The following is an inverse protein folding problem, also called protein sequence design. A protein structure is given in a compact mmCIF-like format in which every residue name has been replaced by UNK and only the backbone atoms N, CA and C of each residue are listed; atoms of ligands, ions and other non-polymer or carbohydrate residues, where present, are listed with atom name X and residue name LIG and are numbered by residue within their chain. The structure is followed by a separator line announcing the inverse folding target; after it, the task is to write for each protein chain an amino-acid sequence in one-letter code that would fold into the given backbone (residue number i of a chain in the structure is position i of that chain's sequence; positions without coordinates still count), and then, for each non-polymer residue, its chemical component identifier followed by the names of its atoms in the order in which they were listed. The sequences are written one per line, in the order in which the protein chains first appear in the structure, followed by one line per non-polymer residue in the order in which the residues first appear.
data_IF_542594402827
#
_entry.id   IF_542594402827
#
_cell.length_a   1.000
_cell.length_b   1.000
_cell.length_c   1.000
_cell.angle_alpha   90.00
_cell.angle_beta   90.00
_cell.angle_gamma   90.00
#
_symmetry.space_group_name_H-M   'P 1'
#
loop_
_entity.id
_entity.type
_entity.pdbx_description
1 polymer ?
#
# COMPACT_ATOMS: atom_id res chain seq x y z
N UNK A 1 -21.01 28.93 8.68
CA UNK A 1 -22.27 29.44 7.55
C UNK A 1 -22.43 27.88 6.76
N UNK A 2 -23.63 27.27 6.89
CA UNK A 2 -23.76 26.24 6.61
C UNK A 2 -23.75 26.18 5.07
N UNK A 3 -22.93 25.32 4.36
CA UNK A 3 -22.92 24.65 2.78
C UNK A 3 -23.84 23.36 3.04
N UNK A 4 -25.08 23.46 3.30
CA UNK A 4 -26.08 22.38 2.83
C UNK A 4 -26.05 22.05 1.41
N UNK A 5 -25.22 21.11 1.23
CA UNK A 5 -24.84 20.64 -0.32
C UNK A 5 -26.02 19.32 -0.21
N UNK A 6 -26.84 20.15 -1.16
CA UNK A 6 -28.34 19.18 -1.57
C UNK A 6 -27.38 17.93 -2.00
N UNK A 7 -27.40 17.09 -1.06
CA UNK A 7 -27.03 15.50 -1.52
C UNK A 7 -27.99 14.82 -2.68
N UNK A 8 -28.26 15.30 -3.79
CA UNK A 8 -29.09 14.34 -4.84
C UNK A 8 -28.98 13.11 -4.97
N UNK A 9 -30.04 12.46 -4.00
CA UNK A 9 -30.18 11.20 -4.26
C UNK A 9 -29.50 11.15 -5.35
N UNK A 10 -28.98 9.55 -5.58
CA UNK A 10 -27.84 8.97 -6.85
C UNK A 10 -28.91 8.55 -8.04
N UNK A 11 -29.20 8.89 -8.93
CA UNK A 11 -30.62 8.36 -9.45
C UNK A 11 -30.43 7.08 -10.27
N UNK A 12 -31.40 6.17 -10.46
CA UNK A 12 -31.46 5.02 -10.49
C UNK A 12 -30.72 4.45 -12.06
N UNK A 13 -30.23 5.54 -13.03
CA UNK A 13 -29.37 5.81 -14.24
C UNK A 13 -28.00 5.47 -13.50
N UNK A 14 -27.39 6.68 -12.34
CA UNK A 14 -26.06 6.26 -11.67
C UNK A 14 -26.16 4.69 -11.08
N UNK A 15 -26.70 4.65 -10.52
CA UNK A 15 -26.95 3.30 -9.93
C UNK A 15 -26.55 2.38 -10.64
N UNK A 16 -27.12 2.42 -12.06
CA UNK A 16 -26.47 0.96 -13.53
C UNK A 16 -25.46 1.44 -13.74
N UNK A 17 -25.07 2.80 -13.94
CA UNK A 17 -23.74 2.74 -14.71
C UNK A 17 -22.75 2.42 -13.51
N UNK A 18 -22.85 2.53 -11.95
CA UNK A 18 -21.73 1.99 -11.32
C UNK A 18 -22.17 0.38 -11.27
N UNK A 19 -23.01 -0.21 -11.21
CA UNK A 19 -23.08 -1.76 -11.23
C UNK A 19 -22.25 -2.22 -12.83
N UNK A 20 -22.19 -1.44 -13.76
CA UNK A 20 -22.09 -1.83 -15.14
C UNK A 20 -20.89 -1.61 -15.16
N UNK A 21 -20.04 -1.02 -14.07
CA UNK A 21 -18.63 -0.27 -14.17
C UNK A 21 -18.32 1.16 -14.93
N UNK A 22 -18.96 1.75 -15.33
CA UNK A 22 -19.22 2.77 -16.28
C UNK A 22 -19.44 4.29 -15.68
N UNK A 23 -19.53 4.62 -14.59
CA UNK A 23 -19.28 5.71 -13.84
C UNK A 23 -18.19 6.10 -13.62
N UNK A 24 -17.79 7.77 -14.21
CA UNK A 24 -16.85 8.77 -14.11
C UNK A 24 -15.97 8.54 -12.63
N UNK A 25 -15.14 8.66 -12.20
CA UNK A 25 -14.44 8.74 -11.12
C UNK A 25 -14.99 9.43 -10.25
N UNK A 26 -15.09 10.49 -10.63
CA UNK A 26 -15.39 12.36 -10.15
C UNK A 26 -16.60 11.97 -9.60
N UNK A 27 -17.70 11.44 -10.11
CA UNK A 27 -19.27 10.87 -9.62
C UNK A 27 -19.30 10.10 -8.74
N UNK A 28 -18.38 8.93 -8.55
CA UNK A 28 -18.44 7.54 -7.92
C UNK A 28 -18.52 8.08 -6.02
N UNK A 29 -18.02 8.85 -5.32
CA UNK A 29 -17.73 9.25 -4.28
C UNK A 29 -19.63 9.56 -3.86
N UNK A 30 -19.74 10.52 -4.80
CA UNK A 30 -21.34 10.79 -4.37
C UNK A 30 -22.09 9.77 -4.44
N UNK A 31 -21.95 8.87 -5.53
CA UNK A 31 -22.94 7.70 -5.76
C UNK A 31 -23.04 6.68 -4.63
N UNK A 32 -21.67 6.33 -4.33
CA UNK A 32 -21.22 5.45 -2.92
C UNK A 32 -22.07 6.29 -1.91
N UNK A 33 -22.01 7.41 -1.45
CA UNK A 33 -22.49 7.92 -0.36
C UNK A 33 -23.69 7.81 -0.14
N UNK A 34 -24.82 8.10 -1.66
CA UNK A 34 -26.28 7.86 -1.14
C UNK A 34 -26.63 6.45 -1.25
N UNK A 35 -25.79 5.58 -1.98
CA UNK A 35 -26.17 4.01 -1.42
C UNK A 35 -26.02 3.87 0.29
N UNK A 36 -26.02 4.52 1.19
CA UNK A 36 -26.13 4.77 2.43
C UNK A 36 -27.56 4.87 2.58
N UNK A 37 -28.71 5.50 1.82
CA UNK A 37 -29.82 5.11 1.90
C UNK A 37 -30.54 4.03 1.72
N UNK A 38 -31.71 3.64 1.96
CA UNK A 38 -32.00 2.27 2.07
C UNK A 38 -33.05 2.15 0.78
N UNK A 39 -33.43 3.14 0.37
CA UNK A 39 -34.12 3.20 -1.42
C UNK A 39 -32.96 3.14 -2.39
N UNK A 40 -31.62 3.60 -2.56
CA UNK A 40 -30.77 3.45 -3.09
C UNK A 40 -30.20 2.35 -3.09
N UNK A 41 -30.12 1.59 -1.88
CA UNK A 41 -29.99 0.07 -1.23
C UNK A 41 -30.55 -0.96 -2.11
N UNK A 42 -31.90 -0.69 -2.13
CA UNK A 42 -32.83 -1.57 -2.43
C UNK A 42 -32.83 -1.88 -4.26
N UNK A 43 -32.47 -0.21 -4.57
CA UNK A 43 -32.51 -0.20 -5.89
C UNK A 43 -31.51 -1.15 -6.81
N UNK A 44 -30.09 -0.77 -6.02
CA UNK A 44 -28.75 -1.61 -6.65
C UNK A 44 -29.50 -3.14 -6.41
N UNK A 45 -29.77 -3.25 -5.10
CA UNK A 45 -30.26 -5.21 -5.24
C UNK A 45 -30.75 -5.40 -5.54
N UNK A 46 -32.15 -4.72 -6.23
CA UNK A 46 -32.97 -5.34 -7.58
C UNK A 46 -32.42 -5.69 -8.15
N UNK A 47 -31.60 -4.71 -9.16
CA UNK A 47 -30.62 -4.41 -10.61
C UNK A 47 -29.52 -6.08 -10.19
N UNK A 48 -28.85 -6.08 -9.30
CA UNK A 48 -28.22 -7.49 -9.00
C UNK A 48 -29.53 -8.68 -8.93
N UNK A 49 -30.02 -9.01 -8.12
CA UNK A 49 -31.41 -9.70 -8.40
C UNK A 49 -32.03 -10.37 -10.00
N UNK A 50 -32.28 -9.50 -10.66
CA UNK A 50 -32.14 -9.41 -12.14
C UNK A 50 -31.25 -9.56 -12.85
N UNK A 51 -29.87 -9.26 -12.68
CA UNK A 51 -28.90 -10.41 -13.56
C UNK A 51 -28.59 -11.52 -12.83
N UNK A 52 -28.72 -11.99 -11.86
CA UNK A 52 -28.40 -12.86 -11.41
C UNK A 52 -29.88 -13.94 -11.94
N UNK A 53 -30.68 -12.76 -11.87
CA UNK A 53 -31.97 -14.55 -12.42
C UNK A 53 -31.63 -14.80 -13.56
N UNK A 54 -31.27 -13.85 -14.71
CA UNK A 54 -30.83 -13.73 -15.90
C UNK A 54 -29.83 -14.69 -16.50
N UNK A 55 -28.62 -14.95 -15.20
CA UNK A 55 -27.98 -15.50 -15.74
C UNK A 55 -27.69 -17.03 -15.24
N UNK A 56 -28.82 -17.36 -14.55
CA UNK A 56 -29.45 -18.77 -13.92
C UNK A 56 -28.76 -19.13 -12.69
N UNK A 57 -28.32 -17.87 -11.77
CA UNK A 57 -27.51 -17.98 -10.75
C UNK A 57 -28.93 -18.22 -9.52
N UNK A 58 -28.07 -19.16 -8.30
CA UNK A 58 -29.25 -19.23 -7.15
C UNK A 58 -29.85 -18.08 -6.84
N UNK A 59 -30.84 -18.20 -6.26
CA UNK A 59 -31.63 -17.21 -5.57
C UNK A 59 -30.14 -16.63 -4.39
N UNK A 60 -31.05 -15.06 -4.11
CA UNK A 60 -30.11 -14.75 -3.04
C UNK A 60 -30.23 -15.57 -1.82
N UNK A 61 -29.52 -16.02 -0.47
CA UNK A 61 -30.57 -16.19 0.46
C UNK A 61 -30.73 -15.41 2.07
N UNK A 62 -31.78 -15.50 2.03
CA UNK A 62 -32.53 -14.71 3.05
C UNK A 62 -31.75 -14.14 3.99
N UNK A 63 -31.81 -12.81 4.57
CA UNK A 63 -30.78 -12.79 5.68
C UNK A 63 -29.44 -12.78 5.46
N UNK A 64 -28.90 -12.80 4.57
CA UNK A 64 -27.47 -13.24 4.02
C UNK A 64 -26.82 -12.01 4.68
N UNK A 65 -27.11 -10.46 3.98
CA UNK A 65 -26.60 -9.56 4.20
C UNK A 65 -26.71 -9.07 5.68
N UNK A 66 -27.69 -9.01 6.50
CA UNK A 66 -27.61 -8.95 7.54
C UNK A 66 -26.93 -10.07 8.80
N UNK A 67 -26.67 -11.22 8.96
CA UNK A 67 -25.73 -12.30 8.70
C UNK A 67 -24.48 -11.47 8.71
N UNK A 68 -23.82 -11.48 7.62
CA UNK A 68 -22.97 -10.82 6.91
C UNK A 68 -22.42 -9.50 8.05
N UNK A 69 -23.24 -8.29 7.86
CA UNK A 69 -23.28 -7.69 8.23
C UNK A 69 -22.58 -7.86 9.77
N UNK A 70 -23.89 -8.08 10.44
CA UNK A 70 -23.53 -9.00 11.98
C UNK A 70 -22.38 -9.36 12.06
N UNK A 71 -21.60 -10.68 11.32
CA UNK A 71 -20.22 -10.93 11.51
C UNK A 71 -18.89 -10.14 11.15
N UNK A 72 -19.01 -9.35 10.39
CA UNK A 72 -18.33 -8.18 10.28
C UNK A 72 -17.98 -7.00 11.01
N UNK A 73 -19.23 -6.64 12.19
CA UNK A 73 -19.06 -5.92 13.21
C UNK A 73 -18.57 -6.87 14.24
N UNK A 74 -18.19 -8.14 14.29
CA UNK A 74 -17.84 -8.59 15.19
C UNK A 74 -16.34 -8.82 15.16
N UNK A 75 -16.01 -8.48 14.15
CA UNK A 75 -14.26 -8.69 13.20
C UNK A 75 -13.85 -7.49 14.26
N UNK A 76 -12.45 -8.24 14.81
CA UNK A 76 -11.26 -7.01 15.08
C UNK A 76 -10.98 -5.80 14.30
N UNK A 77 -11.04 -4.68 13.99
CA UNK A 77 -10.55 -3.78 13.17
C UNK A 77 -9.01 -4.20 12.70
N UNK A 78 -8.46 -4.65 12.12
CA UNK A 78 -6.75 -4.52 11.70
C UNK A 78 -6.63 -3.49 10.96
N UNK A 79 -6.44 -2.32 12.04
CA UNK A 79 -5.72 -1.48 11.55
C UNK A 79 -4.24 -1.62 11.04
N UNK A 80 -3.82 -1.93 9.90
CA UNK A 80 -2.50 -2.20 8.91
C UNK A 80 -1.61 -0.51 9.17
N UNK A 81 -0.88 -0.88 9.98
CA UNK A 81 -0.11 0.60 10.13
C UNK A 81 -0.02 1.55 8.97
N UNK A 82 -0.82 2.61 8.78
CA UNK A 82 -0.43 3.36 7.53
C UNK A 82 1.31 4.05 7.58
N UNK A 83 1.46 3.92 6.11
CA UNK A 83 2.50 4.02 6.04
C UNK A 83 3.22 5.67 6.15
N UNK A 84 3.94 5.74 7.05
CA UNK A 84 4.07 7.31 7.42
C UNK A 84 5.17 7.27 6.35
N UNK A 85 5.34 8.84 6.08
CA UNK A 85 5.84 9.43 4.62
C UNK A 85 7.72 9.79 5.81
N UNK A 86 8.48 9.60 5.06
CA UNK A 86 9.89 9.61 5.33
C UNK A 86 10.28 11.21 6.01
N UNK A 87 10.82 11.16 6.99
CA UNK A 87 11.09 12.10 7.64
C UNK A 87 12.03 13.09 6.60
N UNK A 88 11.64 14.53 6.81
CA UNK A 88 12.44 15.63 5.81
C UNK A 88 13.73 15.30 6.03
N UNK A 89 15.03 15.06 7.58
CA UNK A 89 15.98 15.08 7.61
C UNK A 89 16.50 14.36 6.89
N UNK A 90 15.65 12.93 6.17
CA UNK A 90 16.43 12.00 5.09
C UNK A 90 16.63 12.59 4.09
N UNK A 91 15.68 13.34 3.75
CA UNK A 91 15.25 13.93 2.50
C UNK A 91 16.55 15.04 2.32
N UNK A 92 16.98 15.87 3.39
CA UNK A 92 17.81 16.73 3.65
C UNK A 92 19.47 15.95 3.58
N UNK A 93 19.33 14.95 4.31
CA UNK A 93 20.63 14.10 4.28
C UNK A 93 21.24 13.84 3.29
N UNK A 94 20.25 13.48 2.32
CA UNK A 94 20.34 12.83 0.98
C UNK A 94 21.32 14.29 0.34
N UNK A 95 20.28 14.94 0.02
CA UNK A 95 20.94 16.27 -0.66
C UNK A 95 22.21 16.55 -0.28
N UNK A 96 22.71 16.77 0.95
CA UNK A 96 23.73 17.37 1.85
C UNK A 96 24.43 16.64 1.19
N UNK A 97 24.62 14.83 1.23
CA UNK A 97 25.45 13.81 1.02
C UNK A 97 25.85 13.72 -0.43
N UNK A 98 25.10 14.46 -1.93
CA UNK A 98 25.09 14.79 -2.94
C UNK A 98 25.95 15.97 -3.31
N UNK A 99 25.46 16.93 -2.54
CA UNK A 99 26.43 18.35 -2.31
C UNK A 99 27.91 18.45 -2.33
N UNK A 100 27.79 17.48 -1.22
CA UNK A 100 29.25 16.98 -0.61
C UNK A 100 29.97 16.55 -1.47
N UNK A 101 29.46 15.44 -1.64
CA UNK A 101 30.21 14.66 -3.02
C UNK A 101 30.53 15.03 -4.56
N UNK A 102 29.72 16.20 -5.19
CA UNK A 102 29.78 16.82 -6.09
C UNK A 102 31.23 18.33 -5.94
N UNK A 103 31.17 18.81 -4.57
CA UNK A 103 32.04 19.58 -4.03
C UNK A 103 33.38 18.88 -4.06
N UNK A 104 33.37 17.84 -3.73
CA UNK A 104 34.58 17.13 -3.38
C UNK A 104 35.48 16.42 -5.02
N UNK A 105 34.33 16.23 -5.82
CA UNK A 105 34.37 15.63 -7.09
C UNK A 105 34.81 16.42 -7.82
N UNK A 106 34.24 17.72 -8.14
CA UNK A 106 34.85 19.22 -8.11
C UNK A 106 36.42 19.63 -7.84
N UNK A 107 36.60 19.67 -6.78
CA UNK A 107 37.76 19.88 -6.10
C UNK A 107 39.09 18.73 -6.80
N UNK A 108 38.60 17.30 -6.95
CA UNK A 108 39.65 16.75 -7.23
C UNK A 108 40.01 16.40 -8.55
N UNK A 109 38.80 17.03 -9.83
CA UNK A 109 39.01 17.36 -10.95
C UNK A 109 40.12 18.66 -11.69
N UNK A 110 39.87 19.31 -10.30
CA UNK A 110 40.76 21.03 -10.73
C UNK A 110 42.20 21.06 -9.89
N UNK A 111 42.25 19.87 -9.08
CA UNK A 111 43.82 19.55 -8.13
C UNK A 111 44.64 18.67 -8.49
N UNK A 112 44.53 17.38 -8.91
CA UNK A 112 44.92 16.72 -9.37
C UNK A 112 45.14 16.25 -10.83
N UNK A 113 46.51 16.32 -11.41
CA UNK A 113 47.25 15.47 -11.83
C UNK A 113 47.50 14.45 -12.38
N UNK A 114 47.06 13.68 -12.95
CA UNK A 114 46.45 12.10 -13.14
C UNK A 114 45.36 10.79 -12.59
N UNK A 115 44.24 11.24 -12.82
CA UNK A 115 43.19 10.94 -12.04
C UNK A 115 42.30 9.79 -12.52
N UNK A 116 43.08 8.75 -13.80
CA UNK A 116 41.94 7.79 -14.17
C UNK A 116 42.21 6.79 -13.13
N UNK A 117 43.23 6.05 -12.64
CA UNK A 117 43.52 5.22 -11.94
C UNK A 117 43.15 5.25 -10.35
N UNK A 118 42.98 6.63 -9.64
CA UNK A 118 42.97 6.83 -8.50
C UNK A 118 41.56 6.67 -8.34
N UNK A 119 40.90 7.18 -9.06
CA UNK A 119 39.29 7.71 -9.37
C UNK A 119 38.54 6.36 -9.39
N UNK A 120 39.58 5.17 -10.41
CA UNK A 120 38.79 4.06 -10.08
C UNK A 120 39.05 2.98 -9.09
N UNK A 121 39.48 3.26 -8.21
CA UNK A 121 39.81 2.61 -7.01
C UNK A 121 39.26 3.55 -5.68
N UNK A 122 38.74 4.85 -5.76
CA UNK A 122 38.08 5.57 -5.20
C UNK A 122 36.68 5.11 -5.24
N UNK A 123 36.29 4.70 -6.59
CA UNK A 123 35.00 4.29 -6.67
C UNK A 123 34.61 2.91 -6.09
N UNK A 124 35.72 1.83 -6.66
CA UNK A 124 35.23 0.72 -5.97
C UNK A 124 35.53 0.93 -4.23
N UNK A 125 36.35 1.15 -3.81
CA UNK A 125 35.96 1.77 -1.70
C UNK A 125 34.56 1.73 -1.47
N UNK A 126 34.27 3.25 -2.47
CA UNK A 126 33.08 3.66 -2.08
C UNK A 126 31.71 3.06 -2.52
N UNK A 127 31.90 1.61 -3.48
CA UNK A 127 30.87 0.64 -3.26
C UNK A 127 30.70 -0.42 -2.62
N UNK A 128 31.85 -0.78 -1.89
CA UNK A 128 31.89 -1.50 -0.54
C UNK A 128 31.41 -1.00 0.45
N UNK A 129 31.75 0.37 0.94
CA UNK A 129 31.15 0.83 2.00
C UNK A 129 29.35 1.48 1.71
N UNK A 130 29.33 1.51 0.85
CA UNK A 130 27.55 1.81 0.68
C UNK A 130 26.89 0.17 0.85
N UNK A 131 27.77 -0.21 0.61
CA UNK A 131 26.77 -2.18 0.23
C UNK A 131 26.99 -2.37 2.06
N UNK A 132 27.51 -2.09 2.66
CA UNK A 132 27.83 -2.70 4.41
C UNK A 132 26.60 -1.54 4.72
N UNK A 133 26.56 -0.44 4.35
CA UNK A 133 25.17 0.35 5.14
C UNK A 133 23.91 0.05 4.45
N UNK A 134 23.73 0.03 3.47
CA UNK A 134 21.98 -1.15 2.86
C UNK A 134 22.04 -1.89 3.61
N UNK A 135 22.89 -3.07 4.39
CA UNK A 135 22.68 -3.98 5.05
C UNK A 135 22.33 -3.65 6.82
N UNK A 136 22.79 -2.79 6.81
CA UNK A 136 22.52 -2.41 8.18
C UNK A 136 20.95 -1.22 8.45
N UNK A 137 21.00 -0.71 7.50
CA UNK A 137 19.91 0.62 7.30
C UNK A 137 18.52 0.11 7.33
N UNK A 138 17.79 -1.87 7.12
CA UNK A 138 17.31 -2.30 6.96
C UNK A 138 16.44 -2.37 8.23
N UNK A 139 14.86 -1.88 8.62
CA UNK A 139 14.23 -1.89 9.54
C UNK A 139 13.95 -3.16 9.25
N UNK A 140 14.43 -3.58 10.90
CA UNK A 140 13.78 -5.40 11.74
C UNK A 140 11.92 -4.79 11.11
N UNK A 141 11.28 -5.69 10.40
CA UNK A 141 10.34 -5.51 10.36
C UNK A 141 9.44 -6.24 11.04
N UNK A 142 9.00 -5.87 12.22
CA UNK A 142 8.11 -6.87 13.05
C UNK A 142 6.42 -6.63 12.55
N UNK A 143 6.45 -7.18 11.54
CA UNK A 143 5.01 -7.33 11.44
C UNK A 143 4.21 -8.98 11.32
N UNK A 144 3.71 -9.48 12.22
CA UNK A 144 3.00 -10.86 12.52
C UNK A 144 2.44 -10.68 11.23
N UNK A 145 1.35 -9.70 11.32
CA UNK A 145 0.47 -9.99 10.36
C UNK A 145 0.96 -9.99 9.10
N UNK A 146 1.84 -9.57 8.82
CA UNK A 146 2.83 -9.32 7.11
C UNK A 146 2.76 -11.07 7.30
N UNK A 147 3.63 -11.66 8.62
CA UNK A 147 4.52 -12.49 8.40
C UNK A 147 3.22 -13.91 8.32
N UNK A 148 2.24 -13.82 8.88
CA UNK A 148 1.07 -14.88 8.68
C UNK A 148 0.42 -14.83 7.06
N UNK A 149 0.25 -13.41 6.33
CA UNK A 149 -0.57 -13.21 5.11
C UNK A 149 0.57 -13.68 4.11
N UNK A 150 2.10 -13.64 4.75
CA UNK A 150 2.90 -14.35 3.49
C UNK A 150 3.07 -15.79 3.54
N UNK A 151 2.67 -16.82 4.50
CA UNK A 151 2.69 -18.58 4.71
C UNK A 151 1.34 -18.84 4.05
N UNK A 152 0.28 -18.08 4.45
CA UNK A 152 -1.14 -18.46 3.51
C UNK A 152 -1.03 -17.75 2.07
N UNK A 153 0.00 -16.78 1.62
CA UNK A 153 0.09 -16.32 0.24
C UNK A 153 0.49 -17.66 -1.13
N UNK A 154 -0.75 -17.98 -1.74
CA UNK A 154 -0.11 -19.08 -3.19
C UNK A 154 0.92 -18.14 -3.61
N UNK A 155 1.26 -17.18 -3.89
CA UNK A 155 1.77 -16.13 -4.88
C UNK A 155 3.90 -16.33 -4.63
N UNK A 156 4.23 -17.08 -4.00
CA UNK A 156 5.44 -17.48 -3.44
C UNK A 156 6.41 -18.34 -4.62
N UNK A 157 5.59 -18.91 -5.22
CA UNK A 157 5.72 -19.94 -6.74
C UNK A 157 6.08 -19.21 -7.99
N UNK A 158 7.09 -18.45 -7.73
CA UNK A 158 7.85 -18.18 -8.92
C UNK A 158 9.06 -17.89 -8.77
N UNK A 159 9.55 -19.36 -9.53
CA UNK A 159 10.92 -19.48 -9.43
C UNK A 159 12.16 -18.30 -10.32
N UNK A 160 13.00 -18.26 -9.42
CA UNK A 160 14.30 -18.26 -10.17
C UNK A 160 15.30 -17.44 -9.97
N UNK A 161 15.30 -16.60 -8.36
CA UNK A 161 16.73 -16.55 -7.84
C UNK A 161 16.44 -16.53 -6.58
N UNK A 162 17.65 -17.41 -5.79
CA UNK A 162 17.93 -17.57 -4.56
C UNK A 162 19.67 -17.36 -4.33
N UNK A 163 20.13 -16.52 -3.43
CA UNK A 163 19.65 -16.49 -2.22
C UNK A 163 19.29 -15.67 -1.27
N UNK A 164 18.24 -15.93 -0.75
CA UNK A 164 17.74 -14.42 0.24
C UNK A 164 18.90 -14.94 1.39
N UNK A 165 19.78 -13.60 2.13
CA UNK A 165 19.96 -13.58 3.21
C UNK A 165 18.87 -12.68 4.11
N UNK A 166 18.17 -13.43 4.74
CA UNK A 166 17.14 -12.43 5.22
C UNK A 166 17.25 -13.00 7.14
N UNK A 167 18.43 -12.70 7.79
CA UNK A 167 18.60 -12.51 9.15
C UNK A 167 17.32 -12.56 9.85
N UNK A 168 16.47 -12.84 10.40
CA UNK A 168 15.44 -12.72 11.05
C UNK A 168 15.97 -12.68 12.78
N UNK A 169 16.52 -11.95 13.00
CA UNK A 169 16.71 -12.15 14.89
C UNK A 169 15.39 -12.06 16.00
N UNK A 170 14.50 -13.56 16.01
CA UNK A 170 13.67 -12.65 17.00
C UNK A 170 14.29 -12.35 18.45
N UNK A 171 13.87 -11.42 18.66
CA UNK A 171 14.29 -10.40 19.80
C UNK A 171 13.76 -11.56 21.14
N UNK A 172 14.26 -12.37 21.83
CA UNK A 172 14.01 -12.75 23.49
C UNK A 172 12.56 -11.52 23.43
N UNK A 173 11.55 -12.44 24.34
CA UNK A 173 10.81 -11.63 25.02
C UNK A 173 11.33 -11.49 26.76
N UNK A 174 11.34 -9.94 26.94
CA UNK A 174 11.43 -10.07 28.26
C UNK A 174 10.70 -10.55 29.27
N UNK A 175 10.90 -11.58 29.56
CA UNK A 175 10.16 -12.00 31.34
C UNK A 175 10.80 -11.16 32.32
N UNK A 176 10.11 -10.45 32.48
CA UNK A 176 10.45 -10.13 34.04
C UNK A 176 9.16 -10.59 35.00
N UNK A 177 9.35 -10.55 36.40
CA UNK A 177 7.87 -11.39 37.46
C UNK A 177 7.28 -10.20 37.89
#
# INVERSE_FOLDING_TARGET
MVMDRFQTEPKAEEISLLMDGELDAERMDGVCTGLRDAGCTATWVCYHVIGDALRGSAAPIRGFAERFHASLEAEPTVLAPRRRPAPAAVALAAAATVAAVSLVSWVALTTMPGGDARVAAAIATAKQASAIRAADARPAVDNEYVLVHQEYSPSTAIQGVRPYLRAVAAGEPDARP
#
